data_IF_388068950205
#
_entry.id   IF_388068950205
#
_cell.length_a   1.000
_cell.length_b   1.000
_cell.length_c   1.000
_cell.angle_alpha   90.00
_cell.angle_beta   90.00
_cell.angle_gamma   90.00
#
_symmetry.space_group_name_H-M   'P 1'
#
loop_
_entity.id
_entity.type
_entity.pdbx_description
1 polymer ?
#
# COMPACT_ATOMS: atom_id res chain seq x y z
N UNK A 1 -13.14 -30.41 -1.08
CA UNK A 1 -13.54 -29.50 -0.40
C UNK A 1 -12.59 -28.39 -1.04
N UNK A 2 -13.00 -27.55 -2.31
CA UNK A 2 -11.87 -26.75 -2.90
C UNK A 2 -11.31 -25.39 -2.13
N UNK A 3 -10.68 -25.07 -1.32
CA UNK A 3 -10.31 -23.97 -0.91
C UNK A 3 -10.35 -23.00 -1.36
N UNK A 4 -11.13 -21.65 -1.60
CA UNK A 4 -11.38 -20.80 -1.95
C UNK A 4 -9.77 -20.07 -2.78
N UNK A 5 -9.31 -20.05 -3.82
CA UNK A 5 -8.43 -19.51 -4.47
C UNK A 5 -8.47 -17.81 -3.93
N UNK A 6 -7.90 -17.57 -3.03
CA UNK A 6 -7.20 -16.13 -2.44
C UNK A 6 -7.04 -15.75 -3.79
N UNK A 7 -7.51 -14.35 -4.13
CA UNK A 7 -6.87 -14.04 -5.65
C UNK A 7 -5.43 -12.99 -5.46
N UNK A 8 -4.38 -13.62 -6.06
CA UNK A 8 -3.16 -13.07 -6.34
C UNK A 8 -3.28 -11.52 -7.19
N UNK A 9 -4.08 -10.82 -6.49
CA UNK A 9 -4.45 -9.67 -6.77
C UNK A 9 -3.88 -8.45 -5.62
N UNK A 10 -3.23 -8.09 -5.28
CA UNK A 10 -3.12 -7.26 -4.10
C UNK A 10 -4.50 -6.21 -3.47
N UNK A 11 -4.65 -5.30 -5.10
CA UNK A 11 -6.29 -4.84 -5.11
C UNK A 11 -7.12 -5.53 -4.63
N UNK A 12 -7.45 -6.92 -4.92
CA UNK A 12 -8.53 -8.11 -4.84
C UNK A 12 -8.33 -8.39 -3.04
N UNK A 13 -7.87 -8.74 -2.47
CA UNK A 13 -7.45 -8.68 -1.60
C UNK A 13 -7.83 -7.95 -0.45
N UNK A 14 -7.13 -6.71 -1.32
CA UNK A 14 -7.72 -5.59 -0.02
C UNK A 14 -9.43 -4.76 -0.23
N UNK A 15 -9.71 -5.08 -1.19
CA UNK A 15 -10.94 -5.10 -1.07
C UNK A 15 -11.77 -5.81 -0.29
N UNK A 16 -11.96 -7.28 -0.26
CA UNK A 16 -12.53 -7.93 0.89
C UNK A 16 -12.17 -8.37 1.94
N UNK A 17 -10.93 -7.32 2.33
CA UNK A 17 -10.41 -7.06 3.64
C UNK A 17 -11.51 -6.70 4.75
N UNK A 18 -11.62 -7.38 5.61
CA UNK A 18 -12.88 -7.20 6.66
C UNK A 18 -12.92 -6.47 7.65
N UNK A 19 -14.03 -5.49 7.64
CA UNK A 19 -14.33 -4.04 7.94
C UNK A 19 -13.44 -3.00 7.23
N UNK A 20 -12.84 -3.45 5.50
CA UNK A 20 -11.96 -2.22 5.32
C UNK A 20 -12.48 -1.04 5.35
N UNK A 21 -13.55 -0.73 5.34
CA UNK A 21 -14.90 0.82 5.40
C UNK A 21 -14.71 1.60 6.60
N UNK A 22 -14.55 0.46 8.16
CA UNK A 22 -14.65 1.09 9.51
C UNK A 22 -13.01 1.14 9.67
N UNK A 23 -12.44 0.59 9.46
CA UNK A 23 -11.06 0.56 10.01
C UNK A 23 -10.21 1.98 10.00
N UNK A 24 -9.32 2.00 10.45
CA UNK A 24 -8.39 3.85 10.78
C UNK A 24 -6.85 3.20 10.06
N UNK A 25 -6.60 3.56 8.85
CA UNK A 25 -5.41 3.39 8.40
C UNK A 25 -4.29 4.54 8.85
N UNK A 26 -3.08 4.28 8.73
CA UNK A 26 -2.39 4.86 9.33
C UNK A 26 -1.21 5.30 7.80
N UNK A 27 -0.62 6.53 7.29
CA UNK A 27 0.55 6.44 6.56
C UNK A 27 1.88 6.14 7.15
N UNK A 28 2.41 5.96 6.37
CA UNK A 28 3.61 5.32 6.93
C UNK A 28 4.72 6.24 7.55
N UNK A 29 4.23 7.33 7.80
CA UNK A 29 5.36 8.12 8.31
C UNK A 29 5.33 7.67 9.94
N UNK A 30 7.04 8.38 10.67
CA UNK A 30 7.29 8.39 11.89
C UNK A 30 6.37 9.20 13.39
N UNK A 31 5.99 8.52 13.77
CA UNK A 31 5.61 9.03 15.21
C UNK A 31 4.28 9.77 14.83
N UNK A 32 4.04 11.08 15.15
CA UNK A 32 3.20 12.42 15.17
C UNK A 32 2.79 12.77 13.72
N UNK A 33 3.80 12.12 12.93
CA UNK A 33 3.93 12.57 11.62
C UNK A 33 2.83 11.46 10.86
N UNK A 34 2.58 10.57 11.54
CA UNK A 34 1.73 9.49 10.83
C UNK A 34 0.37 9.75 10.74
N UNK A 35 -0.49 10.15 9.69
CA UNK A 35 -1.57 10.79 9.14
C UNK A 35 -2.62 9.54 9.06
N UNK A 36 -3.67 9.75 9.75
CA UNK A 36 -4.88 9.02 9.80
C UNK A 36 -5.69 8.87 8.09
N UNK A 37 -6.18 7.72 7.73
CA UNK A 37 -7.12 8.00 6.60
C UNK A 37 -7.97 6.62 6.70
N UNK A 38 -8.96 7.05 5.72
CA UNK A 38 -10.00 5.93 6.11
C UNK A 38 -10.31 5.43 4.41
N UNK A 39 -10.99 4.14 4.10
CA UNK A 39 -11.19 3.66 2.84
C UNK A 39 -12.93 4.52 2.60
N UNK A 40 -13.48 5.02 2.19
CA UNK A 40 -14.55 5.41 1.22
C UNK A 40 -15.53 4.32 0.85
N UNK A 41 -14.70 4.46 -0.14
CA UNK A 41 -16.00 3.52 -1.70
C UNK A 41 -14.63 2.29 -2.57
N UNK A 42 -15.66 1.53 -2.77
CA UNK A 42 -14.38 0.34 -3.65
C UNK A 42 -15.10 -0.01 -4.99
N UNK A 43 -14.81 0.18 -5.76
CA UNK A 43 -14.90 0.26 -7.33
C UNK A 43 -14.47 -1.25 -7.57
N UNK A 44 -14.76 -1.33 -9.14
CA UNK A 44 -13.81 -2.64 -10.05
C UNK A 44 -12.53 -1.84 -9.80
N UNK A 45 -12.10 -1.47 -10.42
CA UNK A 45 -10.64 -0.84 -10.73
C UNK A 45 -10.22 0.31 -9.99
N UNK A 46 -10.77 1.08 -8.84
CA UNK A 46 -9.78 1.63 -7.94
C UNK A 46 -10.60 1.97 -6.31
N UNK A 47 -10.38 2.30 -5.37
CA UNK A 47 -10.61 2.64 -4.60
C UNK A 47 -10.53 4.34 -3.72
N UNK A 48 -11.60 5.12 -3.51
CA UNK A 48 -11.37 6.25 -2.90
C UNK A 48 -10.98 6.48 -1.27
N UNK A 49 -9.77 7.10 -0.82
CA UNK A 49 -9.51 7.25 0.54
C UNK A 49 -9.99 8.94 1.01
N UNK A 50 -10.18 8.73 2.51
CA UNK A 50 -10.72 10.02 2.99
C UNK A 50 -9.28 10.21 3.91
N UNK A 51 -8.24 11.32 3.42
CA UNK A 51 -7.41 11.80 4.19
C UNK A 51 -7.58 12.10 5.48
N UNK A 52 -7.03 12.75 6.42
CA UNK A 52 -6.60 13.05 7.63
C UNK A 52 -7.47 14.53 7.65
N UNK A 53 -7.22 15.35 6.30
CA UNK A 53 -7.59 17.13 5.93
C UNK A 53 -8.96 16.88 5.64
N UNK A 54 -9.67 15.88 5.53
CA UNK A 54 -11.14 15.21 4.79
C UNK A 54 -10.93 15.74 2.96
N UNK A 55 -10.14 16.16 2.55
CA UNK A 55 -9.68 15.60 1.25
C UNK A 55 -9.77 14.13 0.38
N UNK A 56 -10.29 13.69 -1.00
CA UNK A 56 -9.95 12.52 -1.28
C UNK A 56 -9.47 12.06 -2.19
N UNK A 57 -8.52 11.05 -2.24
CA UNK A 57 -7.68 10.57 -2.76
C UNK A 57 -8.32 9.20 -3.95
N UNK A 58 -7.92 9.22 -4.81
CA UNK A 58 -8.34 8.02 -5.32
C UNK A 58 -7.04 7.10 -5.99
N UNK A 59 -7.16 5.54 -5.46
CA UNK A 59 -5.78 4.49 -5.29
C UNK A 59 -6.56 3.51 -6.59
N UNK A 60 -6.16 3.35 -7.57
CA UNK A 60 -6.08 2.71 -9.15
C UNK A 60 -5.91 1.53 -8.18
N UNK A 61 -6.12 0.13 -8.80
CA UNK A 61 -5.59 -1.26 -8.73
C UNK A 61 -4.07 -1.12 -9.23
N UNK A 62 -3.95 -0.62 -10.73
CA UNK A 62 -2.85 -0.67 -11.15
C UNK A 62 -1.36 -0.19 -9.83
N UNK A 63 -1.53 0.77 -9.28
CA UNK A 63 -0.47 1.27 -8.26
C UNK A 63 0.10 0.46 -6.87
N UNK A 64 -1.44 -0.37 -6.82
CA UNK A 64 -1.04 -1.90 -5.76
C UNK A 64 -0.20 -2.70 -6.57
N UNK A 65 -0.25 -3.31 -7.80
CA UNK A 65 0.38 -3.93 -8.20
C UNK A 65 1.77 -3.61 -8.76
N UNK A 66 2.07 -2.53 -8.91
CA UNK A 66 3.43 -1.41 -9.28
C UNK A 66 3.79 -1.53 -8.08
N UNK A 67 3.39 -0.99 -6.78
CA UNK A 67 4.10 -0.63 -5.66
C UNK A 67 4.68 -2.08 -4.76
N UNK A 68 3.92 -2.86 -4.82
CA UNK A 68 4.24 -4.56 -4.95
C UNK A 68 5.27 -4.76 -5.24
N UNK A 69 5.35 -4.62 -7.05
CA UNK A 69 6.40 -5.30 -7.92
C UNK A 69 7.64 -4.54 -7.78
N UNK A 70 7.32 -2.37 -7.92
CA UNK A 70 8.78 -1.88 -7.42
C UNK A 70 9.21 -2.61 -6.22
N UNK A 71 8.60 -2.77 -4.96
CA UNK A 71 9.29 -3.10 -3.89
C UNK A 71 10.64 -4.15 -3.69
N UNK A 72 9.81 -5.32 -4.38
CA UNK A 72 10.43 -6.41 -4.98
C UNK A 72 11.94 -6.75 -5.47
N UNK A 73 11.52 -5.55 -6.83
CA UNK A 73 12.81 -5.11 -7.70
C UNK A 73 14.11 -4.06 -7.20
N UNK A 74 13.40 -3.12 -6.42
CA UNK A 74 13.91 -2.61 -5.86
C UNK A 74 14.81 -3.40 -4.11
N UNK A 75 14.17 -4.05 -3.85
CA UNK A 75 14.52 -4.46 -2.67
C UNK A 75 15.48 -5.99 -2.97
N UNK A 76 15.63 -6.31 -3.88
CA UNK A 76 16.25 -7.52 -4.22
C UNK A 76 17.37 -6.80 -4.50
N UNK A 77 18.00 -5.64 -4.49
CA UNK A 77 19.33 -4.63 -4.36
C UNK A 77 19.88 -3.99 -3.21
N UNK A 78 19.09 -4.73 -2.01
CA UNK A 78 19.31 -4.06 -0.77
C UNK A 78 19.33 -4.97 0.49
N UNK A 79 20.16 -4.96 1.19
CA UNK A 79 20.45 -5.97 2.33
C UNK A 79 18.80 -5.94 2.63
N UNK A 80 18.68 -7.00 3.37
CA UNK A 80 17.37 -7.49 4.16
C UNK A 80 15.98 -6.97 3.56
N UNK A 81 15.95 -6.18 2.36
CA UNK A 81 14.86 -5.88 1.33
C UNK A 81 14.31 -4.73 1.57
N UNK A 82 14.78 -3.75 2.49
CA UNK A 82 14.22 -2.45 3.12
C UNK A 82 14.42 -1.44 2.00
N UNK A 83 13.41 -0.97 1.54
CA UNK A 83 13.44 0.06 0.82
C UNK A 83 13.09 1.41 1.35
N UNK A 84 13.81 2.42 0.97
CA UNK A 84 13.14 3.78 1.28
C UNK A 84 11.77 4.17 1.37
N UNK A 85 10.46 4.37 2.04
CA UNK A 85 9.31 4.91 1.36
C UNK A 85 9.45 5.97 0.33
N UNK A 86 10.37 7.29 0.66
CA UNK A 86 10.49 8.36 -0.11
C UNK A 86 11.72 7.45 -1.20
N UNK A 87 12.11 6.72 -1.16
CA UNK A 87 12.67 6.14 -2.46
C UNK A 87 12.26 6.72 -4.15
N UNK A 88 13.09 7.39 -4.72
CA UNK A 88 12.28 8.33 -5.86
C UNK A 88 11.80 7.42 -7.07
N UNK A 89 12.76 6.37 -7.47
CA UNK A 89 11.79 4.96 -8.05
C UNK A 89 10.75 4.46 -7.78
N UNK A 90 10.34 4.55 -6.65
CA UNK A 90 9.18 3.54 -5.32
C UNK A 90 8.69 4.42 -6.22
N UNK A 91 8.34 5.97 -5.64
CA UNK A 91 7.23 7.20 -5.84
C UNK A 91 7.31 7.56 -7.23
N UNK A 92 7.83 7.55 -7.97
CA UNK A 92 7.51 7.33 -9.49
C UNK A 92 6.89 6.69 -9.96
N UNK A 93 7.63 5.56 -9.75
CA UNK A 93 6.33 4.33 -10.35
C UNK A 93 5.36 3.89 -9.78
N UNK A 94 5.04 4.48 -8.46
CA UNK A 94 3.00 4.75 -7.72
C UNK A 94 2.39 5.52 -8.41
N UNK A 95 3.22 6.46 -8.68
CA UNK A 95 2.60 7.89 -9.29
C UNK A 95 2.68 7.74 -10.55
N UNK A 96 3.32 6.91 -11.65
CA UNK A 96 2.45 6.83 -13.23
C UNK A 96 1.10 5.58 -13.33
N UNK A 97 1.28 4.86 -12.41
CA UNK A 97 0.07 4.02 -12.24
C UNK A 97 -0.90 4.55 -11.90
N UNK A 98 -1.32 5.99 -11.06
CA UNK A 98 -1.92 6.69 -10.08
C UNK A 98 -2.06 8.25 -10.40
N UNK A 99 -3.19 8.36 -11.07
CA UNK A 99 -3.42 10.29 -11.24
C UNK A 99 -3.32 11.23 -9.81
N UNK A 100 -3.48 10.69 -8.90
CA UNK A 100 -3.56 11.32 -7.72
C UNK A 100 -2.09 11.94 -7.03
N UNK A 101 -1.50 12.45 -6.58
CA UNK A 101 0.35 12.67 -6.08
C UNK A 101 -0.22 12.35 -4.42
N UNK A 102 0.94 11.56 -4.53
CA UNK A 102 1.02 11.02 -3.09
C UNK A 102 -0.26 9.57 -2.32
N UNK A 103 -0.35 8.97 -3.46
CA UNK A 103 -0.58 7.55 -4.05
C UNK A 103 -0.33 6.49 -2.87
N UNK A 104 1.41 6.51 -2.67
CA UNK A 104 2.28 5.62 -2.25
C UNK A 104 1.98 5.73 -0.89
N UNK A 105 1.95 6.66 0.16
CA UNK A 105 1.61 6.98 1.22
C UNK A 105 0.09 5.98 1.81
N UNK A 106 -0.94 6.02 0.79
CA UNK A 106 -1.84 5.48 1.40
C UNK A 106 -1.79 3.79 1.08
N UNK A 107 -1.20 3.69 -0.69
CA UNK A 107 -1.22 2.03 -1.21
C UNK A 107 -0.41 1.21 -0.03
N UNK A 108 0.82 1.62 0.38
CA UNK A 108 1.57 0.87 1.20
C UNK A 108 1.11 0.64 2.61
N UNK A 109 0.31 1.02 2.96
CA UNK A 109 -0.66 0.57 4.31
C UNK A 109 -1.36 -0.23 4.42
N UNK A 110 -2.13 -0.05 3.71
CA UNK A 110 -2.94 -1.25 2.50
C UNK A 110 -2.17 -2.27 2.54
N UNK A 111 -1.70 -2.64 1.68
CA UNK A 111 -0.47 -3.93 1.15
C UNK A 111 0.12 -4.38 2.46
N UNK A 112 0.12 -3.63 3.68
CA UNK A 112 0.30 -4.59 4.98
C UNK A 112 -0.74 -4.82 5.64
N UNK A 113 -1.72 -4.13 5.20
CA UNK A 113 -2.89 -4.97 6.32
C UNK A 113 -3.37 -5.84 5.36
N UNK A 114 -2.97 -6.17 4.05
CA UNK A 114 -3.13 -7.88 3.40
C UNK A 114 -1.89 -8.65 3.79
N UNK A 115 -1.02 -8.20 4.48
CA UNK A 115 0.27 -9.36 4.95
C UNK A 115 1.03 -9.23 3.54
N UNK A 116 1.15 -8.25 2.38
CA UNK A 116 1.79 -8.55 1.13
C UNK A 116 3.37 -7.22 1.25
N UNK A 117 3.34 -6.74 2.35
CA UNK A 117 4.25 -5.72 2.88
C UNK A 117 4.65 -5.41 4.13
N UNK A 118 5.83 -5.05 4.20
CA UNK A 118 6.08 -4.60 6.23
C UNK A 118 6.17 -3.19 6.16
N UNK A 119 5.88 -2.81 7.16
CA UNK A 119 6.36 -1.32 7.17
C UNK A 119 6.98 -0.58 8.29
N UNK A 120 8.48 -0.74 8.16
CA UNK A 120 9.06 -0.05 9.33
C UNK A 120 8.63 1.39 9.82
N UNK A 121 8.42 2.00 10.48
CA UNK A 121 7.63 3.28 10.42
C UNK A 121 8.71 4.12 11.51
N UNK A 122 9.96 3.99 11.37
CA UNK A 122 11.27 4.71 12.08
C UNK A 122 11.61 5.74 10.95
N UNK A 123 12.24 6.67 11.49
CA UNK A 123 13.23 7.73 10.25
C UNK A 123 14.38 6.64 9.81
N UNK A 124 14.68 6.66 8.74
CA UNK A 124 14.11 6.96 7.54
C UNK A 124 12.71 5.87 7.24
N UNK A 125 11.49 6.03 7.16
CA UNK A 125 10.46 5.08 6.92
C UNK A 125 10.79 4.51 5.81
N UNK A 126 10.89 2.57 6.06
CA UNK A 126 11.09 1.60 5.40
C UNK A 126 10.01 0.77 4.81
N UNK A 127 10.01 -0.04 3.91
CA UNK A 127 9.27 -0.74 3.09
C UNK A 127 9.64 -1.59 2.72
N UNK A 128 8.83 -3.17 2.85
CA UNK A 128 9.92 -4.49 2.08
C UNK A 128 8.79 -5.15 1.46
N UNK A 129 8.59 -5.67 0.34
CA UNK A 129 7.88 -7.09 0.33
C UNK A 129 7.60 -8.37 1.40
N UNK A 130 6.54 -8.76 2.25
CA UNK A 130 6.47 -9.35 2.68
C UNK A 130 7.28 -11.09 2.45
N UNK A 131 7.67 -11.63 3.40
CA UNK A 131 8.10 -12.80 3.25
C UNK A 131 7.07 -13.97 2.45
N UNK A 132 6.68 -14.07 1.53
CA UNK A 132 5.76 -15.03 1.34
C UNK A 132 6.15 -16.41 1.24
N UNK A 133 5.37 -17.11 2.27
CA UNK A 133 5.84 -18.56 3.14
C UNK A 133 4.92 -19.59 1.40
N UNK A 134 6.73 -20.00 1.08
CA UNK A 134 6.14 -20.82 -0.01
C UNK A 134 5.55 -22.29 0.75
#
# INVERSE_FOLDING_TARGET
>A
MTEPLLPDDPFELVKVLKDLRRQTFKTPAAGKSARPFKVLSTEADFLEVQTSRGGRVTLRAEAFQAAHKALGDLGALEEGGWVPISDETLVAVVQSENRDKACTSYVLPLLEAIGWVELERKRPARARQAPQEA
#
